data_IF_103925888319
#
_entry.id   IF_103925888319
#
_cell.length_a   1.000
_cell.length_b   1.000
_cell.length_c   1.000
_cell.angle_alpha   90.00
_cell.angle_beta   90.00
_cell.angle_gamma   90.00
#
_symmetry.space_group_name_H-M   'P 1'
#
loop_
_entity.id
_entity.type
_entity.pdbx_description
1 polymer ?
#
# COMPACT_ATOMS: atom_id res chain seq x y z
N UNK A 1 6.54 42.31 -9.65
CA UNK A 1 6.89 41.86 -10.61
C UNK A 1 7.65 40.95 -11.04
N UNK A 2 8.49 40.61 -9.95
CA UNK A 2 10.10 39.65 -9.94
C UNK A 2 9.40 38.01 -8.77
N UNK A 3 8.18 38.04 -8.34
CA UNK A 3 7.70 37.07 -7.02
C UNK A 3 7.03 35.97 -7.41
N UNK A 4 6.08 36.54 -9.04
CA UNK A 4 5.60 35.58 -9.77
C UNK A 4 6.32 34.81 -10.72
N UNK A 5 7.62 35.68 -11.18
CA UNK A 5 8.91 34.73 -11.76
C UNK A 5 9.24 33.78 -11.27
N UNK A 6 9.62 33.97 -9.93
CA UNK A 6 10.35 32.96 -8.98
C UNK A 6 9.52 31.99 -8.53
N UNK A 7 7.87 32.00 -8.56
CA UNK A 7 7.38 31.04 -7.84
C UNK A 7 6.87 30.34 -9.36
N UNK A 8 6.77 30.62 -10.29
CA UNK A 8 7.07 30.05 -11.86
C UNK A 8 8.48 28.94 -12.06
N UNK A 9 9.83 29.76 -11.55
CA UNK A 9 10.45 28.59 -11.59
C UNK A 9 10.57 27.50 -10.94
N UNK A 10 10.10 27.93 -9.67
CA UNK A 10 10.16 26.65 -8.59
C UNK A 10 8.83 25.84 -9.23
N UNK A 11 8.19 26.20 -9.23
CA UNK A 11 6.78 25.09 -10.26
C UNK A 11 7.15 24.10 -11.12
N UNK A 12 8.27 24.92 -12.16
CA UNK A 12 8.78 24.32 -13.11
C UNK A 12 9.81 23.11 -12.85
N UNK A 13 10.59 23.71 -11.68
CA UNK A 13 11.88 22.82 -11.30
C UNK A 13 11.08 21.91 -10.36
N UNK A 14 10.41 21.78 -9.33
CA UNK A 14 9.84 20.71 -9.46
C UNK A 14 8.92 19.65 -10.05
N UNK A 15 8.63 20.01 -11.44
CA UNK A 15 7.93 19.48 -12.08
C UNK A 15 8.77 18.45 -12.73
N UNK A 16 10.19 18.78 -13.09
CA UNK A 16 11.34 18.60 -13.89
C UNK A 16 11.78 17.10 -12.96
N UNK A 17 11.95 17.82 -11.67
CA UNK A 17 12.40 16.47 -10.65
C UNK A 17 11.28 15.29 -10.59
N UNK A 18 10.39 15.73 -10.71
CA UNK A 18 9.50 14.66 -10.72
C UNK A 18 9.08 13.61 -11.93
N UNK A 19 9.41 14.36 -12.70
CA UNK A 19 9.35 13.71 -14.49
C UNK A 19 10.83 13.14 -14.65
N UNK A 20 11.96 13.85 -14.38
CA UNK A 20 13.04 12.59 -14.31
C UNK A 20 13.31 11.58 -13.32
N UNK A 21 12.50 11.49 -12.04
CA UNK A 21 12.47 10.73 -11.34
C UNK A 21 11.41 9.41 -11.71
N UNK A 22 10.70 9.85 -12.25
CA UNK A 22 9.40 8.91 -13.05
C UNK A 22 9.77 8.43 -14.51
N UNK A 23 11.35 8.94 -15.40
CA UNK A 23 11.55 8.36 -16.42
C UNK A 23 12.49 6.99 -15.89
N UNK A 24 13.23 7.38 -15.14
CA UNK A 24 14.24 6.29 -14.20
C UNK A 24 13.51 5.39 -13.89
N UNK A 25 12.44 4.82 -13.61
CA UNK A 25 11.43 3.50 -13.14
C UNK A 25 10.68 2.79 -14.64
N UNK A 26 11.38 3.14 -15.45
CA UNK A 26 10.44 2.94 -16.84
C UNK A 26 10.97 1.03 -17.19
N UNK A 27 12.01 0.69 -16.42
CA UNK A 27 12.63 -0.59 -16.83
C UNK A 27 12.88 -1.16 -15.13
N UNK A 28 11.58 -1.11 -14.36
CA UNK A 28 11.52 -1.94 -13.34
C UNK A 28 11.04 -3.22 -13.49
N UNK A 29 11.45 -4.32 -13.76
CA UNK A 29 10.39 -5.70 -13.86
C UNK A 29 9.45 -5.96 -12.47
N UNK A 30 8.31 -5.49 -12.88
CA UNK A 30 7.38 -5.47 -12.23
C UNK A 30 6.60 -7.43 -11.64
N UNK A 31 7.58 -8.16 -12.44
CA UNK A 31 7.25 -9.71 -12.99
C UNK A 31 7.75 -10.61 -11.13
N UNK A 32 8.21 -9.69 -10.76
CA UNK A 32 9.16 -10.55 -9.38
C UNK A 32 8.18 -10.36 -7.97
N UNK A 33 7.46 -9.40 -8.39
CA UNK A 33 7.05 -8.45 -7.24
C UNK A 33 5.29 -9.45 -6.99
N UNK A 34 4.66 -9.13 -5.64
CA UNK A 34 3.88 -10.12 -5.17
C UNK A 34 2.59 -9.58 -6.35
N UNK A 35 1.67 -10.63 -6.68
CA UNK A 35 0.67 -10.61 -7.40
C UNK A 35 -0.39 -10.09 -6.64
N UNK A 36 -1.56 -9.70 -7.43
CA UNK A 36 -2.77 -9.05 -6.21
C UNK A 36 -3.51 -10.08 -6.05
N UNK A 37 -3.65 -11.35 -7.00
CA UNK A 37 -4.08 -12.62 -6.50
C UNK A 37 -3.54 -13.17 -5.41
N UNK A 38 -2.25 -13.28 -5.58
CA UNK A 38 -1.30 -13.97 -4.52
C UNK A 38 -1.11 -13.16 -3.14
N UNK A 39 -1.33 -11.87 -3.32
CA UNK A 39 -1.78 -10.78 -1.80
C UNK A 39 -3.14 -11.30 -1.32
N UNK A 40 -3.98 -11.30 -1.72
CA UNK A 40 -4.86 -12.03 -1.09
C UNK A 40 -5.32 -13.50 -0.79
N UNK A 41 -4.61 -14.29 -1.27
CA UNK A 41 -4.43 -15.64 -1.48
C UNK A 41 -4.98 -15.91 -0.02
N UNK A 42 -5.83 -16.76 0.20
CA UNK A 42 -5.69 -17.83 1.46
C UNK A 42 -6.29 -16.80 2.80
N UNK A 43 -7.04 -15.61 1.91
CA UNK A 43 -7.99 -14.83 2.96
C UNK A 43 -9.36 -14.52 2.94
N UNK A 44 -10.29 -14.12 3.61
CA UNK A 44 -11.44 -13.24 3.33
C UNK A 44 -11.48 -12.16 3.73
N UNK A 45 -11.74 -11.20 3.45
CA UNK A 45 -12.52 -9.66 3.70
C UNK A 45 -13.21 -9.52 4.11
N UNK A 46 -13.43 -9.14 5.44
CA UNK A 46 -14.99 -8.77 5.92
C UNK A 46 -15.32 -6.90 5.48
N UNK A 47 -15.59 -6.07 4.49
CA UNK A 47 -15.81 -4.47 4.85
C UNK A 47 -15.99 -4.28 6.64
N UNK A 48 -16.62 -5.07 7.03
CA UNK A 48 -17.25 -4.78 8.33
C UNK A 48 -16.11 -4.27 9.38
N UNK A 49 -14.76 -5.14 9.13
CA UNK A 49 -13.63 -4.96 9.65
C UNK A 49 -12.82 -3.63 9.49
N UNK A 50 -13.14 -3.03 8.38
CA UNK A 50 -12.08 -1.81 8.62
C UNK A 50 -12.97 -0.25 8.64
N UNK A 51 -14.51 -0.55 9.31
CA UNK A 51 -15.01 0.50 9.37
C UNK A 51 -14.94 1.20 10.86
N UNK A 52 -15.22 2.60 10.82
CA UNK A 52 -14.92 3.53 12.03
C UNK A 52 -13.52 3.40 12.70
N UNK A 53 -12.37 3.32 12.24
CA UNK A 53 -11.28 2.95 12.52
C UNK A 53 -10.35 3.90 11.84
N UNK A 54 -9.45 4.29 12.77
CA UNK A 54 -8.63 5.43 12.18
C UNK A 54 -7.08 4.63 11.43
N UNK A 55 -6.97 4.33 10.27
CA UNK A 55 -6.08 4.02 9.95
C UNK A 55 -4.64 4.86 9.46
N UNK A 56 -3.50 4.09 9.99
CA UNK A 56 -2.33 5.13 9.34
C UNK A 56 -1.24 4.37 8.82
N UNK A 57 -0.98 4.53 8.03
CA UNK A 57 0.04 4.21 7.01
C UNK A 57 1.67 4.17 8.08
N UNK A 58 1.76 3.12 7.88
CA UNK A 58 3.71 2.42 8.95
C UNK A 58 4.35 1.78 8.16
N UNK A 59 3.95 1.67 6.94
CA UNK A 59 4.90 0.99 5.97
C UNK A 59 4.58 1.02 4.72
N UNK A 60 5.28 0.94 3.74
CA UNK A 60 5.10 1.46 2.54
C UNK A 60 6.22 0.30 1.50
N UNK A 61 5.51 0.28 0.33
CA UNK A 61 6.33 -0.80 -1.07
C UNK A 61 6.03 0.19 -1.94
N UNK A 62 6.29 1.76 -2.13
CA UNK A 62 6.16 2.51 -3.38
C UNK A 62 7.85 3.43 -3.39
N UNK A 63 7.84 3.20 -5.22
CA UNK A 63 8.79 3.87 -4.89
C UNK A 63 9.18 5.56 -4.61
N UNK A 64 8.06 6.19 -4.89
CA UNK A 64 7.84 7.83 -4.43
C UNK A 64 7.74 7.89 -3.22
N UNK A 65 8.45 9.16 -3.10
CA UNK A 65 8.26 9.96 -1.29
C UNK A 65 6.69 9.84 -1.17
N UNK A 66 6.10 9.20 0.23
CA UNK A 66 4.93 9.55 0.63
C UNK A 66 4.86 9.74 2.07
N UNK A 67 4.26 10.67 2.32
CA UNK A 67 4.64 11.00 3.86
C UNK A 67 3.11 9.56 4.56
N UNK A 68 3.05 9.68 5.45
CA UNK A 68 2.20 8.84 6.35
C UNK A 68 0.50 9.38 6.84
N UNK A 69 -0.02 9.33 6.31
CA UNK A 69 -1.50 10.08 6.53
C UNK A 69 -2.85 8.37 7.27
N UNK A 70 -3.18 9.58 7.22
CA UNK A 70 -4.59 9.15 7.90
C UNK A 70 -5.85 8.22 7.21
N UNK A 71 -6.30 7.14 6.95
CA UNK A 71 -7.62 6.54 6.13
C UNK A 71 -8.72 6.39 7.04
N UNK A 72 -9.99 6.97 6.69
CA UNK A 72 -10.91 6.22 7.40
C UNK A 72 -11.96 5.64 6.50
N UNK A 73 -12.13 4.11 6.89
CA UNK A 73 -13.68 3.61 5.50
C UNK A 73 -14.58 3.86 6.78
N UNK A 74 -15.95 3.94 5.98
CA UNK A 74 -17.37 4.40 6.50
C UNK A 74 -18.15 2.97 5.43
N UNK A 75 -19.38 2.70 5.35
CA UNK A 75 -20.56 2.31 4.37
C UNK A 75 -20.51 3.21 3.58
N UNK A 76 -20.68 2.47 2.29
CA UNK A 76 -20.80 3.74 1.35
C UNK A 76 -22.44 3.79 1.41
N UNK A 77 -22.72 5.01 1.84
CA UNK A 77 -24.44 5.54 2.41
C UNK A 77 -24.94 5.67 0.35
N UNK A 78 -26.15 4.93 0.71
CA UNK A 78 -26.95 5.95 -0.36
C UNK A 78 -26.84 7.05 -1.33
N UNK A 79 -26.82 8.29 -0.80
CA UNK A 79 -26.85 9.55 -0.66
C UNK A 79 -24.82 9.75 -1.36
N UNK A 80 -23.99 8.67 -0.87
CA UNK A 80 -22.64 8.76 -1.20
C UNK A 80 -22.19 8.25 -2.76
N UNK A 81 -23.61 7.15 -3.00
CA UNK A 81 -23.34 6.15 -4.12
C UNK A 81 -23.96 7.25 -5.18
N UNK A 82 -25.20 7.64 -5.02
CA UNK A 82 -25.78 8.47 -5.74
C UNK A 82 -25.29 9.86 -6.32
N UNK A 83 -24.33 10.20 -5.65
CA UNK A 83 -23.58 11.74 -5.57
C UNK A 83 -22.88 10.99 -7.22
N UNK A 84 -21.77 9.87 -6.55
CA UNK A 84 -20.99 9.34 -7.54
C UNK A 84 -21.45 8.83 -9.14
N UNK A 85 -22.59 8.29 -8.92
CA UNK A 85 -23.58 7.86 -10.25
C UNK A 85 -23.53 8.98 -10.94
N UNK A 86 -24.37 10.07 -9.98
CA UNK A 86 -24.88 11.37 -11.04
C UNK A 86 -23.67 12.10 -11.75
N UNK A 87 -22.75 12.18 -11.35
CA UNK A 87 -21.27 12.56 -12.07
C UNK A 87 -20.63 11.74 -13.08
N UNK A 88 -20.93 10.60 -12.83
CA UNK A 88 -19.65 9.50 -13.39
C UNK A 88 -20.67 8.24 -14.31
N UNK A 89 -22.06 8.09 -14.21
CA UNK A 89 -22.95 7.49 -15.03
C UNK A 89 -22.53 7.05 -16.48
N UNK A 90 -22.49 8.38 -16.94
CA UNK A 90 -22.16 8.83 -18.39
C UNK A 90 -20.61 8.76 -19.10
N UNK A 91 -19.85 8.48 -17.96
CA UNK A 91 -18.34 8.61 -18.09
C UNK A 91 -17.62 7.54 -17.93
N UNK A 92 -17.90 6.58 -16.73
CA UNK A 92 -17.25 5.51 -16.48
C UNK A 92 -17.28 4.79 -17.51
N UNK A 93 -15.81 4.16 -18.07
CA UNK A 93 -15.80 3.07 -18.85
C UNK A 93 -14.99 2.25 -18.25
N UNK A 94 -15.06 0.75 -18.25
CA UNK A 94 -16.54 -0.06 -18.17
C UNK A 94 -17.90 0.61 -17.32
N UNK A 95 -18.56 0.28 -17.98
CA UNK A 95 -20.01 0.93 -16.84
C UNK A 95 -19.81 0.22 -15.34
N UNK A 96 -20.19 0.72 -14.32
CA UNK A 96 -20.15 -0.02 -13.14
C UNK A 96 -21.43 -0.12 -12.46
N UNK A 97 -21.70 -1.23 -12.03
CA UNK A 97 -22.69 -1.68 -11.10
C UNK A 97 -22.87 -0.83 -9.58
N UNK A 98 -23.29 0.17 -9.64
CA UNK A 98 -23.32 1.24 -8.51
C UNK A 98 -24.01 0.59 -6.72
N UNK A 99 -24.61 -1.06 -7.32
CA UNK A 99 -25.08 -1.75 -6.19
C UNK A 99 -24.15 -2.11 -5.54
N UNK A 100 -22.83 -2.32 -6.61
CA UNK A 100 -21.71 -3.35 -5.68
C UNK A 100 -20.85 -2.49 -4.81
N UNK A 101 -21.20 -0.82 -4.66
CA UNK A 101 -20.90 -0.16 -3.51
C UNK A 101 -20.90 -0.94 -2.41
N UNK A 102 -19.60 -1.09 -1.59
CA UNK A 102 -19.44 -1.46 -0.17
C UNK A 102 -18.95 -0.55 0.95
N UNK A 103 -17.84 0.19 0.61
CA UNK A 103 -17.09 1.01 1.46
C UNK A 103 -16.80 2.43 0.90
N UNK A 104 -16.92 3.45 1.75
CA UNK A 104 -16.47 4.90 1.34
C UNK A 104 -15.10 5.12 1.61
N UNK A 105 -14.06 5.64 1.47
CA UNK A 105 -12.93 5.64 1.66
C UNK A 105 -12.72 7.04 2.16
N UNK A 106 -11.69 7.93 2.65
CA UNK A 106 -11.39 8.86 3.12
C UNK A 106 -9.57 9.20 3.84
N UNK A 107 -9.44 10.19 3.26
CA UNK A 107 -7.51 10.15 3.56
C UNK A 107 -8.14 11.34 4.46
N UNK A 108 -6.82 12.28 5.54
CA UNK A 108 -6.56 13.49 6.02
C UNK A 108 -6.38 14.36 5.11
N UNK A 109 -5.30 14.02 3.77
CA UNK A 109 -4.71 14.48 2.71
C UNK A 109 -5.84 15.01 1.35
N UNK A 110 -7.03 15.00 1.89
CA UNK A 110 -8.41 15.14 1.16
C UNK A 110 -8.52 14.46 -0.10
N UNK A 111 -8.38 13.11 0.12
CA UNK A 111 -8.74 12.55 -1.11
C UNK A 111 -9.51 11.24 -0.40
N UNK A 112 -10.59 10.99 -1.67
CA UNK A 112 -11.78 10.27 -1.27
C UNK A 112 -12.21 9.28 -2.31
N UNK A 113 -12.79 8.33 -1.93
CA UNK A 113 -13.25 7.01 -2.94
C UNK A 113 -13.98 6.26 -2.70
N UNK A 114 -14.83 5.70 -3.69
CA UNK A 114 -15.96 4.81 -3.53
C UNK A 114 -15.01 3.55 -4.06
N UNK A 115 -15.60 2.73 -3.01
CA UNK A 115 -14.51 0.89 -3.38
C UNK A 115 -16.20 0.21 -3.48
N UNK A 116 -16.24 -0.77 -4.79
CA UNK A 116 -16.88 -1.40 -5.30
C UNK A 116 -16.50 -2.68 -5.02
N UNK A 117 -17.43 -3.81 -4.57
CA UNK A 117 -16.45 -5.14 -4.47
C UNK A 117 -16.46 -5.85 -5.84
N UNK A 118 -15.92 -7.04 -5.97
CA UNK A 118 -15.49 -7.52 -7.28
C UNK A 118 -15.71 -9.06 -6.92
N UNK A 119 -15.94 -9.57 -7.69
CA UNK A 119 -16.07 -11.35 -7.56
C UNK A 119 -14.89 -12.16 -6.93
N UNK A 120 -13.31 -11.54 -6.44
CA UNK A 120 -12.70 -11.75 -5.61
C UNK A 120 -12.72 -11.57 -4.34
N UNK A 121 -13.12 -11.79 -3.10
CA UNK A 121 -12.93 -11.35 -2.26
C UNK A 121 -11.58 -10.56 -1.64
N UNK A 122 -11.63 -9.40 -0.49
CA UNK A 122 -10.18 -8.69 -1.13
C UNK A 122 -10.42 -7.95 -2.31
N UNK A 123 -10.33 -8.08 -3.44
CA UNK A 123 -10.05 -7.42 -4.33
C UNK A 123 -11.39 -6.47 -5.03
N UNK A 124 -11.02 -4.78 -4.90
CA UNK A 124 -12.40 -4.18 -4.83
C UNK A 124 -11.92 -3.00 -5.94
N UNK A 125 -12.87 -2.66 -6.89
CA UNK A 125 -12.74 -1.53 -7.55
C UNK A 125 -12.73 -0.25 -6.95
N UNK A 126 -11.64 0.67 -7.11
CA UNK A 126 -11.94 2.07 -6.31
C UNK A 126 -12.57 2.72 -7.69
N UNK A 127 -13.34 3.82 -7.03
CA UNK A 127 -13.62 5.20 -7.93
C UNK A 127 -12.95 6.53 -6.83
N UNK A 128 -12.08 6.84 -7.39
CA UNK A 128 -11.43 8.36 -6.62
C UNK A 128 -12.42 9.79 -6.93
N UNK A 129 -13.04 10.46 -5.90
CA UNK A 129 -13.79 11.74 -6.16
C UNK A 129 -13.04 12.67 -7.07
N UNK A 130 -11.95 12.21 -7.53
CA UNK A 130 -11.15 13.12 -8.63
C UNK A 130 -11.57 12.84 -10.30
N UNK A 131 -12.19 11.90 -9.90
CA UNK A 131 -13.02 11.89 -11.34
C UNK A 131 -14.17 12.07 -11.80
N UNK A 132 -14.67 13.36 -11.01
CA UNK A 132 -15.55 14.25 -11.18
C UNK A 132 -15.20 15.48 -11.96
N UNK A 133 -13.87 15.67 -11.87
CA UNK A 133 -13.13 16.68 -12.57
C UNK A 133 -12.07 16.42 -13.49
N UNK A 134 -11.93 15.10 -13.75
CA UNK A 134 -10.54 14.71 -14.67
C UNK A 134 -11.34 13.71 -15.51
N UNK A 135 -12.38 13.80 -16.78
CA UNK A 135 -12.49 12.27 -17.36
C UNK A 135 -11.41 11.69 -17.96
N UNK A 136 -11.69 10.29 -17.98
CA UNK A 136 -11.09 9.43 -18.20
C UNK A 136 -10.38 8.72 -17.23
N UNK A 137 -10.62 9.21 -15.70
CA UNK A 137 -9.46 8.60 -14.80
C UNK A 137 -10.06 7.15 -14.50
N UNK A 138 -8.90 6.76 -14.69
CA UNK A 138 -9.18 4.52 -14.80
C UNK A 138 -9.69 4.13 -13.66
N UNK A 139 -10.57 3.67 -13.59
CA UNK A 139 -10.88 2.46 -12.54
C UNK A 139 -9.70 2.07 -12.37
N UNK A 140 -9.48 2.03 -10.72
CA UNK A 140 -8.19 1.01 -10.19
C UNK A 140 -8.66 0.16 -9.28
N UNK A 141 -8.09 -1.27 -9.62
CA UNK A 141 -8.02 -2.30 -9.05
C UNK A 141 -7.24 -2.17 -7.22
N UNK A 142 -7.32 -2.42 -6.40
CA UNK A 142 -7.23 -2.55 -5.27
C UNK A 142 -7.24 -4.26 -4.34
N UNK A 143 -6.40 -4.98 -3.89
CA UNK A 143 -6.15 -5.82 -2.86
C UNK A 143 -6.59 -4.92 -1.45
N UNK A 144 -7.25 -5.50 -0.55
CA UNK A 144 -7.48 -5.40 0.82
C UNK A 144 -7.10 -6.61 1.42
N UNK A 145 -6.99 -6.95 2.14
CA UNK A 145 -6.18 -8.17 3.72
C UNK A 145 -6.36 -7.52 4.56
N UNK A 146 -6.41 -7.89 5.80
CA UNK A 146 -6.20 -8.14 7.22
C UNK A 146 -5.71 -9.23 7.54
N UNK A 147 -3.98 -9.08 8.18
CA UNK A 147 -3.83 -9.46 9.01
C UNK A 147 -3.72 -9.81 10.69
N UNK A 148 -3.46 -10.73 11.32
CA UNK A 148 -3.55 -10.32 12.75
C UNK A 148 -2.17 -9.72 12.95
N UNK A 149 -2.02 -8.79 13.73
CA UNK A 149 -2.86 -8.64 15.30
C UNK A 149 -3.93 -7.89 14.53
N UNK A 150 -4.30 -7.66 13.48
CA UNK A 150 -5.58 -6.31 12.82
C UNK A 150 -4.90 -5.45 11.97
N UNK A 151 -3.69 -5.51 10.93
CA UNK A 151 -3.55 -5.25 10.04
C UNK A 151 -3.59 -4.92 8.84
N UNK A 152 -4.25 -3.92 8.39
CA UNK A 152 -4.24 -4.06 6.94
C UNK A 152 -3.62 -3.82 5.65
N UNK A 153 -3.46 -4.19 4.80
CA UNK A 153 -2.63 -3.94 3.73
C UNK A 153 -3.52 -3.39 2.50
N UNK A 154 -3.17 -2.32 2.10
CA UNK A 154 -4.10 -1.96 1.03
C UNK A 154 -3.10 -2.07 -0.15
N UNK A 155 -3.24 -2.54 -1.23
CA UNK A 155 -2.47 -2.82 -2.35
C UNK A 155 -2.93 -2.19 -3.94
N UNK A 156 -2.84 -1.95 -4.58
CA UNK A 156 -2.44 -1.46 -5.65
C UNK A 156 -2.47 -2.37 -7.16
N UNK A 157 -3.31 -3.44 -7.31
CA UNK A 157 -3.06 -4.37 -8.37
C UNK A 157 -2.36 -3.84 -9.72
N UNK A 158 -2.19 -2.61 -10.20
CA UNK A 158 -2.01 -2.44 -11.67
C UNK A 158 -0.51 -2.41 -11.55
N UNK A 159 -0.21 -1.27 -10.24
CA UNK A 159 1.11 -0.67 -10.17
C UNK A 159 2.15 -1.62 -9.01
N UNK A 160 1.92 -2.71 -8.21
CA UNK A 160 2.15 -3.16 -7.67
C UNK A 160 2.81 -2.19 -6.29
N UNK A 161 1.53 -1.49 -5.97
CA UNK A 161 2.36 -0.43 -5.07
C UNK A 161 1.58 -0.72 -3.47
N UNK A 162 2.28 -1.07 -2.29
CA UNK A 162 1.33 -1.43 -1.30
C UNK A 162 1.72 -0.72 -0.10
N UNK A 163 0.71 -0.60 0.89
CA UNK A 163 1.40 0.20 2.17
C UNK A 163 0.39 -1.21 3.02
N UNK A 164 1.51 -0.92 4.16
CA UNK A 164 0.67 -1.72 5.48
C UNK A 164 0.14 -0.24 6.56
N UNK A 165 -1.32 -0.49 6.89
CA UNK A 165 -1.87 0.36 8.01
C UNK A 165 -2.37 -0.29 9.00
N UNK A 166 -2.13 0.27 10.45
CA UNK A 166 -2.44 0.02 11.46
C UNK A 166 -3.87 0.92 12.10
N UNK A 167 -4.56 0.41 13.01
CA UNK A 167 -4.90 1.71 13.77
C UNK A 167 -4.45 2.12 14.67
N UNK A 168 -4.12 3.77 14.45
CA UNK A 168 -4.10 4.83 15.31
C UNK A 168 -3.26 3.89 17.22
N UNK A 169 -3.87 3.28 17.54
CA UNK A 169 -4.22 2.80 18.99
C UNK A 169 -3.39 1.75 19.00
N UNK A 170 -3.43 0.83 18.04
CA UNK A 170 -2.08 -0.54 17.83
C UNK A 170 -1.26 -0.35 16.90
N UNK A 171 -0.57 0.86 16.71
CA UNK A 171 0.83 0.96 15.89
C UNK A 171 1.69 0.05 16.52
N UNK A 172 2.36 -0.72 15.45
CA UNK A 172 3.71 -1.36 16.39
C UNK A 172 4.64 -0.83 16.45
N UNK A 173 5.38 -1.35 17.22
CA UNK A 173 6.92 -0.70 17.77
C UNK A 173 7.75 -0.08 17.09
N UNK A 174 8.36 0.75 16.94
CA UNK A 174 9.37 1.40 16.08
C UNK A 174 10.62 0.42 15.24
N UNK A 175 10.54 -0.33 16.23
CA UNK A 175 11.63 -1.47 16.28
C UNK A 175 11.29 -2.85 15.00
N UNK A 176 9.71 -2.76 15.29
CA UNK A 176 9.36 -3.73 14.66
C UNK A 176 8.78 -3.82 13.21
N UNK A 177 8.42 -2.43 12.66
CA UNK A 177 7.33 -2.19 11.78
C UNK A 177 8.02 -3.13 10.78
N UNK A 178 9.07 -3.21 10.52
CA UNK A 178 9.32 -4.22 8.88
C UNK A 178 8.90 -5.74 8.99
N UNK A 179 9.43 -6.08 10.52
CA UNK A 179 8.43 -7.72 10.91
C UNK A 179 7.00 -7.52 10.74
N UNK A 180 6.57 -6.44 11.41
CA UNK A 180 5.06 -6.64 11.58
C UNK A 180 4.22 -6.02 9.85
N UNK A 181 5.69 -5.17 9.15
CA UNK A 181 4.57 -5.29 7.68
C UNK A 181 4.91 -6.59 6.65
N UNK A 182 5.97 -7.34 6.97
CA UNK A 182 5.98 -8.26 6.34
C UNK A 182 4.97 -9.69 6.52
N UNK A 183 4.37 -9.45 7.46
CA UNK A 183 3.13 -10.55 7.98
C UNK A 183 2.10 -9.96 6.67
N UNK A 184 2.06 -9.12 6.37
CA UNK A 184 0.96 -8.79 5.08
C UNK A 184 1.32 -9.84 3.82
N UNK A 185 2.61 -10.60 3.81
CA UNK A 185 3.15 -11.60 2.53
C UNK A 185 3.00 -10.45 1.40
N UNK A 186 3.23 -9.38 1.39
CA UNK A 186 3.71 -8.72 0.00
C UNK A 186 5.35 -8.00 0.03
N UNK A 187 5.69 -8.67 -1.02
CA UNK A 187 7.29 -8.13 -1.63
C UNK A 187 7.50 -7.51 -2.78
N UNK A 188 8.65 -6.43 -2.58
CA UNK A 188 8.90 -5.54 -3.43
C UNK A 188 10.59 -4.81 -3.01
N UNK A 189 10.87 -4.12 -3.79
CA UNK A 189 12.29 -3.74 -3.66
C UNK A 189 12.55 -2.08 -2.93
N UNK A 190 11.21 -1.78 -2.92
CA UNK A 190 10.95 -0.60 -1.95
C UNK A 190 10.69 -0.56 -0.75
N UNK A 191 10.30 -1.52 -0.12
CA UNK A 191 9.98 -1.29 0.90
C UNK A 191 10.85 -0.83 2.13
N UNK A 192 10.16 0.75 2.99
CA UNK A 192 10.44 0.90 3.89
C UNK A 192 9.05 1.80 5.02
N UNK A 193 10.03 1.94 6.29
CA UNK A 193 9.11 2.33 7.28
C UNK A 193 8.83 4.12 6.87
N UNK A 194 7.49 4.37 8.03
CA UNK A 194 7.40 5.52 7.56
C UNK A 194 8.40 6.82 8.40
N UNK A 195 9.19 6.15 8.96
CA UNK A 195 10.21 7.19 9.60
C UNK A 195 11.32 7.33 8.60
N UNK A 196 11.82 6.29 7.60
CA UNK A 196 12.34 6.51 6.97
C UNK A 196 12.28 7.33 5.80
N UNK A 197 12.25 9.02 5.25
CA UNK A 197 12.30 9.83 4.79
C UNK A 197 12.63 9.93 2.87
N UNK A 198 13.87 8.41 3.21
CA UNK A 198 14.53 8.22 1.79
C UNK A 198 14.13 6.89 1.28
N UNK A 199 13.34 6.88 -0.08
CA UNK A 199 13.30 5.57 -0.39
C UNK A 199 14.42 4.83 -0.48
N UNK A 200 14.21 3.48 0.19
CA UNK A 200 15.87 2.69 -0.06
C UNK A 200 15.97 2.39 -1.58
N UNK A 201 17.48 2.67 -1.78
CA UNK A 201 18.08 1.56 -3.46
C UNK A 201 17.37 0.55 -3.34
N UNK A 202 16.80 -0.17 -4.68
CA UNK A 202 16.25 -1.29 -5.24
C UNK A 202 17.17 -2.48 -4.64
N UNK A 203 16.22 -3.43 -3.43
CA UNK A 203 17.23 -4.54 -2.99
C UNK A 203 16.68 -5.85 -3.64
N UNK A 204 17.70 -7.32 -4.13
CA UNK A 204 17.25 -8.15 -4.20
C UNK A 204 15.89 -8.86 -3.48
N UNK A 205 15.08 -9.92 -4.02
CA UNK A 205 14.27 -10.38 -3.17
C UNK A 205 14.68 -11.34 -2.37
N UNK A 206 14.17 -11.21 -1.03
CA UNK A 206 14.35 -12.03 -0.29
C UNK A 206 13.90 -13.90 -0.58
N UNK A 207 14.93 -14.57 -0.26
CA UNK A 207 14.68 -15.67 -0.19
C UNK A 207 13.61 -16.46 0.37
N UNK A 208 12.93 -17.11 -0.21
CA UNK A 208 11.72 -18.16 0.59
C UNK A 208 12.51 -18.05 1.78
N UNK A 209 11.62 -17.99 3.00
CA UNK A 209 11.43 -18.38 4.50
C UNK A 209 11.47 -19.79 4.68
N UNK A 210 12.70 -20.22 4.17
CA UNK A 210 12.92 -21.66 4.47
C UNK A 210 13.28 -22.00 6.00
N UNK A 211 12.47 -22.38 6.89
CA UNK A 211 11.90 -22.33 8.05
C UNK A 211 12.80 -24.04 8.82
N UNK A 212 13.89 -23.64 8.15
CA UNK A 212 14.82 -25.31 8.04
C UNK A 212 15.60 -25.04 8.86
N UNK A 213 16.48 -24.34 9.38
CA UNK A 213 17.97 -23.86 9.94
C UNK A 213 17.79 -24.08 11.26
N UNK A 214 17.00 -24.95 11.80
CA UNK A 214 16.94 -25.87 13.20
C UNK A 214 17.55 -26.98 13.23
N UNK A 215 19.08 -26.81 12.34
CA UNK A 215 19.87 -27.74 12.87
C UNK A 215 20.96 -27.44 14.05
N UNK A 216 20.67 -27.32 15.26
CA UNK A 216 21.27 -27.15 16.23
C UNK A 216 22.42 -28.42 15.89
N UNK A 217 23.45 -28.15 15.77
CA UNK A 217 24.86 -28.39 16.04
C UNK A 217 25.28 -28.27 17.01
N UNK A 218 25.37 -28.77 18.28
CA UNK A 218 25.86 -28.52 19.65
C UNK A 218 27.62 -27.80 19.41
N UNK A 219 27.38 -27.03 20.89
CA UNK A 219 29.23 -27.04 21.05
C UNK A 219 30.26 -27.70 21.33
N UNK A 220 31.14 -27.67 20.39
CA UNK A 220 32.50 -27.51 21.61
C UNK A 220 33.78 -26.85 21.62
N UNK A 221 33.17 -26.14 22.73
CA UNK A 221 34.39 -25.14 23.21
C UNK A 221 35.43 -26.04 24.34
N UNK A 222 36.76 -26.52 24.22
CA UNK A 222 37.50 -26.21 25.19
C UNK A 222 37.68 -27.17 26.39
N UNK A 223 39.06 -28.58 26.36
CA UNK A 223 39.57 -28.63 27.57
C UNK A 223 40.90 -28.74 27.27
N UNK A 224 41.85 -27.60 27.65
CA UNK A 224 43.63 -27.53 27.64
C UNK A 224 43.78 -28.57 28.66
N UNK A 225 45.02 -28.95 28.22
CA UNK A 225 45.84 -29.31 28.99
C UNK A 225 46.45 -30.71 30.32
N UNK A 226 47.53 -30.98 30.09
CA UNK A 226 48.23 -31.50 30.77
C UNK A 226 48.08 -33.61 30.75
N UNK A 227 49.30 -33.87 30.56
CA UNK A 227 50.45 -34.23 31.17
C UNK A 227 52.00 -34.90 30.70
N UNK A 228 52.85 -34.51 30.80
CA UNK A 228 54.45 -34.94 30.36
C UNK A 228 54.48 -36.56 30.17
N UNK A 229 54.98 -37.48 29.49
CA UNK A 229 56.19 -38.07 29.53
C UNK A 229 56.94 -38.42 28.39
#
# INVERSE_FOLDING_TARGET
>A
MFLTTLLWFLSVQENKAQEDNMSKYVNLSLDNYTSCDQFVANTTFDPKSVIDIDWKIFYFWTPNFEESYNIKFSLASEVLVDRFRVELDSEIKPPVNWNDSILFMETSIDFSALLLKTNVSGIVRLIPSLAFEYPGVPLLLFGLKIVKPGYLGFLSCKYKLCYALAPVDKMPDHESLTEEAQKLGFWSDFGRTHTQIIPPLPTLPPEPYNKDDDDEDESMDMLHDYVLL
#
